data_IF_665929918583
#
_entry.id   IF_665929918583
#
_cell.length_a   1.000
_cell.length_b   1.000
_cell.length_c   1.000
_cell.angle_alpha   90.00
_cell.angle_beta   90.00
_cell.angle_gamma   90.00
#
_symmetry.space_group_name_H-M   'P 1'
#
loop_
_entity.id
_entity.type
_entity.pdbx_description
1 polymer ?
#
# COMPACT_ATOMS: atom_id res chain seq x y z
N UNK A 1 9.47 12.53 -19.81
CA UNK A 1 8.74 11.74 -18.73
C UNK A 1 7.41 12.98 -19.05
N UNK A 2 6.33 12.53 -18.76
CA UNK A 2 4.94 12.95 -19.31
C UNK A 2 4.60 13.63 -18.12
N UNK A 3 3.97 15.07 -18.16
CA UNK A 3 3.77 15.67 -17.09
C UNK A 3 2.67 15.28 -16.11
N UNK A 4 1.82 13.96 -16.60
CA UNK A 4 1.22 12.94 -15.28
C UNK A 4 1.92 12.07 -14.51
N UNK A 5 3.29 11.71 -14.90
CA UNK A 5 3.83 10.92 -14.22
C UNK A 5 4.58 11.87 -13.18
N UNK A 6 5.37 13.11 -13.31
CA UNK A 6 5.51 13.32 -12.37
C UNK A 6 4.93 14.05 -11.51
N UNK A 7 3.57 14.58 -11.74
CA UNK A 7 2.48 14.91 -10.55
C UNK A 7 1.85 13.35 -10.20
N UNK A 8 2.15 12.60 -10.42
CA UNK A 8 1.80 11.02 -9.47
C UNK A 8 3.13 10.76 -8.53
N UNK A 9 4.25 11.04 -8.61
CA UNK A 9 4.89 11.22 -7.96
C UNK A 9 5.18 11.47 -6.89
N UNK A 10 4.96 13.30 -7.07
CA UNK A 10 4.95 14.19 -6.45
C UNK A 10 3.78 13.62 -5.28
N UNK A 11 3.13 13.11 -5.06
CA UNK A 11 1.34 12.90 -4.91
C UNK A 11 1.67 11.87 -4.00
N UNK A 12 2.34 10.77 -4.26
CA UNK A 12 3.26 10.07 -4.02
C UNK A 12 4.29 9.85 -2.66
N UNK A 13 5.32 10.64 -3.26
CA UNK A 13 6.05 11.28 -2.27
C UNK A 13 5.65 11.81 -1.04
N UNK A 14 4.58 13.05 -1.32
CA UNK A 14 3.53 13.52 -0.52
C UNK A 14 3.28 12.90 0.62
N UNK A 15 2.64 11.46 0.43
CA UNK A 15 1.77 10.53 1.07
C UNK A 15 2.63 10.18 2.15
N UNK A 16 3.64 9.81 1.24
CA UNK A 16 4.75 8.77 1.96
C UNK A 16 5.38 9.54 3.23
N UNK A 17 5.89 10.82 2.90
CA UNK A 17 6.67 11.76 3.74
C UNK A 17 5.66 12.30 5.28
N UNK A 18 4.09 12.46 4.73
CA UNK A 18 2.93 12.42 5.59
C UNK A 18 2.55 11.62 6.20
N UNK A 19 2.80 10.58 6.05
CA UNK A 19 2.40 9.66 7.29
C UNK A 19 3.63 9.46 7.96
N UNK A 20 4.69 9.11 7.42
CA UNK A 20 6.06 9.32 8.22
C UNK A 20 5.95 10.32 9.22
N UNK A 21 5.57 11.40 8.49
CA UNK A 21 5.56 12.24 9.98
C UNK A 21 4.59 12.17 10.99
N UNK A 22 3.95 11.92 9.98
CA UNK A 22 2.41 11.79 11.17
C UNK A 22 2.86 10.45 12.36
N UNK A 23 3.20 9.45 11.62
CA UNK A 23 3.73 8.07 12.28
C UNK A 23 4.52 8.69 13.89
N UNK A 24 5.39 9.50 13.28
CA UNK A 24 6.98 9.76 13.65
C UNK A 24 6.11 10.91 15.43
N UNK A 25 5.02 12.06 15.07
CA UNK A 25 4.69 12.50 16.11
C UNK A 25 3.69 12.27 16.82
N UNK A 26 3.00 10.96 16.05
CA UNK A 26 1.68 9.93 17.10
C UNK A 26 2.95 9.37 17.84
N UNK A 27 3.65 8.56 17.36
CA UNK A 27 4.18 7.49 18.90
C UNK A 27 5.48 8.70 19.55
N UNK A 28 5.95 9.92 19.28
CA UNK A 28 5.88 10.59 20.29
C UNK A 28 5.69 11.19 21.29
N UNK A 29 3.77 11.32 20.86
CA UNK A 29 2.95 11.88 22.37
C UNK A 29 2.66 10.77 22.58
N UNK A 30 2.60 9.50 22.45
CA UNK A 30 2.42 7.98 22.96
C UNK A 30 3.59 8.25 23.94
N UNK A 31 4.46 8.02 22.97
CA UNK A 31 6.03 8.17 24.45
C UNK A 31 5.77 9.05 26.04
N UNK A 32 5.57 10.55 25.35
CA UNK A 32 5.46 11.29 26.29
C UNK A 32 4.56 11.16 27.21
N UNK A 33 3.18 10.74 26.72
CA UNK A 33 2.05 10.20 27.65
C UNK A 33 2.01 8.91 28.67
N UNK A 34 2.70 8.13 27.96
CA UNK A 34 3.44 7.18 28.83
C UNK A 34 4.30 7.45 29.73
N UNK A 35 5.07 8.21 29.34
CA UNK A 35 5.94 8.80 30.66
C UNK A 35 5.59 10.32 31.67
N UNK A 36 4.79 10.80 31.08
CA UNK A 36 4.47 11.66 32.17
C UNK A 36 2.73 12.17 32.39
N UNK A 37 1.94 11.08 31.33
CA UNK A 37 0.93 10.96 31.68
C UNK A 37 0.08 11.03 33.05
N UNK A 38 1.06 10.07 33.44
CA UNK A 38 0.44 10.00 35.19
C UNK A 38 0.38 11.00 36.11
N UNK A 39 1.01 11.86 35.75
CA UNK A 39 0.99 13.42 36.19
C UNK A 39 -0.54 14.33 35.69
N UNK A 40 -0.97 13.91 34.87
CA UNK A 40 -1.91 15.30 34.38
C UNK A 40 -3.11 14.54 34.50
N UNK A 41 -4.11 15.44 35.05
CA UNK A 41 -5.28 15.19 35.48
C UNK A 41 -6.31 14.68 34.46
N UNK A 42 -7.09 13.69 34.57
CA UNK A 42 -8.01 12.73 33.51
C UNK A 42 -7.27 11.79 32.56
N UNK A 43 -5.64 11.96 32.49
CA UNK A 43 -4.91 10.96 31.69
C UNK A 43 -4.23 9.91 32.93
N UNK A 44 -3.94 10.22 33.51
CA UNK A 44 -3.67 9.27 34.68
C UNK A 44 -3.93 8.17 35.16
N UNK A 45 -5.65 8.42 34.80
CA UNK A 45 -5.77 6.69 35.36
C UNK A 45 -6.40 6.07 33.91
N UNK A 46 -5.85 6.21 32.66
CA UNK A 46 -5.90 5.39 31.82
C UNK A 46 -4.82 4.47 31.57
N UNK A 47 -4.79 3.43 31.55
CA UNK A 47 -3.37 2.12 31.12
C UNK A 47 -2.92 2.90 30.00
N UNK A 48 -2.16 3.38 30.01
CA UNK A 48 -0.94 3.71 28.86
C UNK A 48 0.32 2.78 28.96
N UNK A 49 -0.26 2.22 28.08
CA UNK A 49 1.34 0.75 27.51
C UNK A 49 1.68 1.51 25.98
N UNK A 50 3.09 1.16 26.09
CA UNK A 50 4.00 1.29 25.34
C UNK A 50 3.96 0.98 23.91
N UNK A 51 4.57 2.05 22.88
CA UNK A 51 3.59 1.90 21.59
C UNK A 51 3.89 0.75 20.72
N UNK A 52 2.62 0.26 20.37
CA UNK A 52 2.56 -1.30 19.62
C UNK A 52 3.75 -1.47 19.18
N UNK A 53 4.11 -2.48 18.50
CA UNK A 53 4.69 -3.01 17.96
C UNK A 53 3.95 -2.87 16.58
N UNK A 54 4.26 -2.39 15.29
CA UNK A 54 3.75 -2.25 14.38
C UNK A 54 3.96 -2.87 13.10
N UNK A 55 5.43 -3.14 12.96
CA UNK A 55 5.63 -3.58 11.59
C UNK A 55 5.53 -5.06 11.63
N UNK A 56 4.73 -6.29 12.61
CA UNK A 56 4.25 -7.84 12.19
C UNK A 56 3.05 -7.29 11.60
N UNK A 57 2.03 -6.60 12.00
CA UNK A 57 0.94 -5.82 11.35
C UNK A 57 0.74 -6.01 9.75
N UNK A 58 2.03 -5.25 9.27
CA UNK A 58 2.28 -4.93 8.01
C UNK A 58 2.90 -5.93 7.10
N UNK A 59 3.54 -7.42 8.08
CA UNK A 59 4.41 -7.84 7.14
C UNK A 59 3.41 -9.74 6.62
N UNK A 60 1.85 -9.26 6.59
CA UNK A 60 1.09 -9.99 6.08
C UNK A 60 0.82 -9.90 5.01
N UNK A 61 1.64 -10.73 4.26
CA UNK A 61 1.48 -10.51 2.77
C UNK A 61 0.10 -11.12 1.94
N UNK A 62 -0.63 -11.26 2.98
CA UNK A 62 -2.01 -12.13 2.15
C UNK A 62 -3.21 -11.29 1.59
N UNK A 63 -3.05 -9.99 2.65
CA UNK A 63 -3.97 -8.64 2.38
C UNK A 63 -3.21 -8.38 0.79
N UNK A 64 -2.80 -7.84 0.70
CA UNK A 64 -1.70 -7.84 -0.50
C UNK A 64 -1.95 -8.51 -1.87
N UNK A 65 -1.81 -10.02 -1.64
CA UNK A 65 -1.87 -11.05 -2.74
C UNK A 65 -3.41 -10.92 -2.94
N UNK A 66 -3.64 -10.58 -2.26
CA UNK A 66 -5.91 -11.00 -2.08
C UNK A 66 -6.04 -9.66 -3.11
N UNK A 67 -5.64 -8.40 -2.94
CA UNK A 67 -5.82 -7.13 -3.60
C UNK A 67 -5.17 -7.37 -4.93
N UNK A 68 -3.86 -7.97 -4.89
CA UNK A 68 -3.54 -8.01 -6.27
C UNK A 68 -4.18 -9.57 -7.20
N UNK A 69 -4.41 -10.37 -6.27
CA UNK A 69 -5.26 -11.13 -6.90
C UNK A 69 -6.84 -10.80 -7.88
N UNK A 70 -7.49 -10.11 -6.93
CA UNK A 70 -8.84 -9.56 -6.86
C UNK A 70 -8.84 -8.32 -8.18
N UNK A 71 -7.46 -7.54 -8.19
CA UNK A 71 -7.46 -6.42 -9.26
C UNK A 71 -7.12 -7.53 -10.75
N UNK A 72 -6.26 -8.23 -10.67
CA UNK A 72 -6.09 -9.58 -11.64
C UNK A 72 -7.26 -9.64 -12.29
N UNK A 73 -8.25 -10.56 -11.66
CA UNK A 73 -8.88 -11.18 -11.90
C UNK A 73 -10.70 -10.08 -12.19
N UNK A 74 -10.57 -8.76 -12.04
CA UNK A 74 -11.27 -7.78 -12.56
C UNK A 74 -11.00 -7.02 -13.38
N UNK A 75 -9.63 -6.91 -13.84
CA UNK A 75 -8.79 -6.63 -15.11
C UNK A 75 -9.03 -7.49 -16.06
N UNK A 76 -9.12 -9.20 -16.16
CA UNK A 76 -9.57 -9.59 -16.87
C UNK A 76 -11.39 -9.58 -17.34
N UNK A 77 -11.74 -10.03 -16.43
CA UNK A 77 -13.60 -9.18 -16.41
C UNK A 77 -14.15 -7.93 -17.08
N UNK A 78 -13.04 -7.01 -17.04
CA UNK A 78 -13.30 -5.62 -17.83
C UNK A 78 -12.44 -6.05 -19.23
N UNK A 79 -11.80 -6.72 -19.40
CA UNK A 79 -11.55 -6.85 -21.29
C UNK A 79 -12.44 -7.57 -21.31
N UNK A 80 -13.15 -8.28 -21.16
CA UNK A 80 -14.71 -9.10 -22.06
C UNK A 80 -15.41 -7.76 -21.84
N UNK A 81 -15.56 -6.96 -20.97
CA UNK A 81 -16.63 -5.92 -20.93
C UNK A 81 -16.38 -4.84 -21.68
N UNK A 82 -16.69 -4.35 -22.80
CA UNK A 82 -16.51 -3.09 -22.84
C UNK A 82 -17.47 -1.52 -22.62
N UNK A 83 -17.07 -1.23 -21.20
CA UNK A 83 -17.39 -0.33 -20.50
C UNK A 83 -16.27 0.86 -20.13
N UNK A 84 -16.41 2.13 -20.94
CA UNK A 84 -15.51 3.17 -20.12
C UNK A 84 -15.75 3.28 -18.26
N UNK A 85 -17.20 3.60 -18.17
CA UNK A 85 -17.37 3.49 -16.71
C UNK A 85 -16.17 2.19 -16.01
N UNK A 86 -16.52 1.14 -16.00
CA UNK A 86 -15.83 0.57 -15.23
C UNK A 86 -13.96 0.38 -15.81
N UNK A 87 -13.57 0.98 -16.53
CA UNK A 87 -12.11 1.65 -17.06
C UNK A 87 -11.45 2.62 -16.08
N UNK A 88 -12.71 3.31 -15.83
CA UNK A 88 -12.62 4.32 -15.54
C UNK A 88 -12.64 4.16 -13.96
N UNK A 89 -13.61 2.59 -13.49
CA UNK A 89 -13.58 2.41 -12.15
C UNK A 89 -12.38 1.42 -11.41
N UNK A 90 -11.46 0.98 -12.54
CA UNK A 90 -10.10 0.34 -12.74
C UNK A 90 -9.22 1.27 -12.37
N UNK A 91 -8.65 2.37 -13.03
CA UNK A 91 -8.02 3.24 -13.06
C UNK A 91 -7.98 3.90 -11.60
N UNK A 92 -9.22 4.01 -11.28
CA UNK A 92 -9.68 5.15 -9.73
C UNK A 92 -9.10 3.85 -9.03
N UNK A 93 -9.81 2.63 -8.63
CA UNK A 93 -8.88 1.56 -7.95
C UNK A 93 -7.70 1.63 -7.72
N UNK A 94 -6.81 1.27 -8.99
CA UNK A 94 -5.50 1.31 -9.27
C UNK A 94 -4.61 2.19 -8.58
N UNK A 95 -5.20 3.35 -8.38
CA UNK A 95 -4.47 4.75 -8.07
C UNK A 95 -4.95 4.56 -6.36
N UNK A 96 -5.54 4.86 -6.05
CA UNK A 96 -6.06 4.39 -4.34
C UNK A 96 -5.51 3.29 -4.00
N UNK A 97 -5.24 2.09 -4.79
CA UNK A 97 -4.50 1.22 -3.97
C UNK A 97 -2.82 1.47 -3.58
N UNK A 98 -2.16 2.16 -4.81
CA UNK A 98 -0.82 2.73 -5.28
C UNK A 98 -0.46 3.60 -3.90
N UNK A 99 -1.29 4.27 -3.68
CA UNK A 99 -1.71 5.65 -2.55
C UNK A 99 -1.72 4.95 -0.87
N UNK A 100 -2.83 3.83 -0.87
CA UNK A 100 -2.69 3.46 0.38
C UNK A 100 -1.36 2.72 0.68
N UNK A 101 -0.76 1.38 -0.36
CA UNK A 101 0.72 1.17 -0.30
C UNK A 101 1.69 2.03 0.03
N UNK A 102 1.86 3.63 -0.57
CA UNK A 102 2.25 4.19 -0.32
C UNK A 102 2.63 4.86 1.40
N UNK A 103 1.53 5.00 1.35
CA UNK A 103 0.94 5.75 2.95
C UNK A 103 1.61 4.38 3.97
N UNK A 104 1.52 3.10 4.13
CA UNK A 104 1.81 2.03 4.62
C UNK A 104 3.14 2.31 4.93
N UNK A 105 4.23 2.24 3.54
CA UNK A 105 5.39 2.63 3.30
C UNK A 105 6.22 3.86 4.05
N UNK A 106 5.29 5.05 4.27
CA UNK A 106 5.63 6.16 4.94
C UNK A 106 5.39 5.73 6.66
N UNK A 107 4.46 5.13 7.10
CA UNK A 107 4.23 4.79 7.96
C UNK A 107 5.35 3.81 8.86
N UNK A 108 5.81 2.58 7.49
CA UNK A 108 6.75 2.03 8.58
C UNK A 108 7.96 3.01 8.46
N UNK A 109 8.42 3.58 7.70
CA UNK A 109 9.26 4.95 7.88
C UNK A 109 9.51 5.49 9.00
N UNK A 110 8.34 5.97 9.40
CA UNK A 110 7.92 7.00 10.53
C UNK A 110 8.32 6.09 11.79
N UNK A 111 8.08 4.92 11.47
CA UNK A 111 8.25 3.87 12.75
C UNK A 111 9.33 3.65 13.24
N UNK A 112 10.27 3.52 11.99
CA UNK A 112 11.67 3.18 12.02
C UNK A 112 12.20 4.49 12.39
N UNK A 113 12.28 5.44 11.94
CA UNK A 113 12.95 6.66 12.50
C UNK A 113 12.40 6.98 13.75
N UNK A 114 11.43 6.62 14.46
CA UNK A 114 11.08 6.56 15.93
C UNK A 114 11.94 5.58 16.79
N UNK A 115 11.84 4.55 16.00
CA UNK A 115 12.91 3.41 16.56
C UNK A 115 14.27 4.03 16.99
N UNK A 116 15.16 4.47 15.59
CA UNK A 116 16.62 4.91 15.09
C UNK A 116 16.52 6.03 16.52
N UNK A 117 16.03 7.32 16.78
CA UNK A 117 16.05 8.34 17.48
C UNK A 117 15.51 8.14 19.41
N UNK A 118 14.76 6.98 19.45
CA UNK A 118 14.86 6.74 20.83
C UNK A 118 15.23 5.63 21.49
N UNK A 119 15.85 4.36 20.58
CA UNK A 119 16.50 3.14 21.27
C UNK A 119 18.05 3.42 20.31
N UNK A 120 18.28 4.24 19.91
CA UNK A 120 19.39 4.27 18.92
C UNK A 120 20.11 2.83 18.08
N UNK A 121 18.35 2.06 17.24
CA UNK A 121 18.62 1.07 16.46
C UNK A 121 19.16 1.72 15.02
N UNK A 122 20.01 1.02 14.52
CA UNK A 122 20.09 1.45 13.38
C UNK A 122 19.16 1.10 12.51
N UNK A 123 19.08 2.22 11.01
CA UNK A 123 18.24 2.37 10.18
C UNK A 123 18.36 1.13 9.07
N UNK A 124 17.43 -0.17 9.75
CA UNK A 124 17.42 -1.22 8.93
C UNK A 124 16.44 -0.28 7.40
N UNK A 125 17.03 -1.35 6.29
CA UNK A 125 16.28 -1.25 4.84
C UNK A 125 14.98 -2.39 4.92
N UNK A 126 15.96 -3.48 5.81
CA UNK A 126 15.05 -5.25 5.68
C UNK A 126 13.45 -5.14 6.06
N UNK A 127 12.68 -3.65 7.12
CA UNK A 127 11.11 -3.75 6.95
C UNK A 127 10.43 -3.19 6.11
N UNK A 128 11.02 -2.70 5.46
CA UNK A 128 10.28 -1.38 4.31
C UNK A 128 10.43 -2.44 3.11
N UNK A 129 11.41 -3.26 2.48
CA UNK A 129 11.55 -4.50 1.59
C UNK A 129 10.23 -5.34 1.14
N UNK A 130 9.85 -5.41 1.66
CA UNK A 130 8.64 -6.05 1.50
C UNK A 130 7.21 -5.37 0.96
N UNK A 131 7.40 -4.04 1.77
CA UNK A 131 6.64 -3.15 1.20
C UNK A 131 6.82 -2.48 0.27
N UNK A 132 7.92 -2.41 -0.61
CA UNK A 132 8.55 -1.40 -1.56
C UNK A 132 8.36 -2.83 -2.60
N UNK A 133 8.40 -4.02 -2.45
CA UNK A 133 8.57 -5.19 -3.35
C UNK A 133 6.35 -4.92 -3.57
N UNK A 134 6.22 -5.00 -2.89
CA UNK A 134 4.50 -5.09 -3.21
C UNK A 134 4.43 -3.77 -4.04
N UNK A 135 4.75 -2.19 -3.53
CA UNK A 135 4.37 -1.43 -4.20
C UNK A 135 4.85 -1.14 -6.00
N UNK A 136 6.05 -1.59 -5.53
CA UNK A 136 6.45 -1.55 -7.38
C UNK A 136 6.04 -2.73 -8.01
N UNK A 137 5.47 -4.38 -7.05
CA UNK A 137 4.93 -5.36 -8.16
C UNK A 137 3.37 -4.78 -8.67
N UNK A 138 2.88 -4.20 -7.99
CA UNK A 138 1.36 -3.59 -7.96
C UNK A 138 1.45 -2.35 -9.02
N UNK A 139 2.22 -1.53 -9.04
CA UNK A 139 2.59 -0.76 -10.18
C UNK A 139 3.05 -1.14 -11.59
N UNK A 140 3.36 -2.16 -11.46
CA UNK A 140 4.28 -2.99 -12.46
C UNK A 140 3.34 -3.42 -12.81
N UNK A 141 2.09 -4.20 -12.28
CA UNK A 141 0.65 -4.96 -12.78
C UNK A 141 -0.36 -3.97 -13.22
N UNK A 142 -0.36 -3.22 -12.60
CA UNK A 142 -1.07 -2.13 -12.66
C UNK A 142 -0.89 -1.22 -14.66
N UNK A 143 0.14 -1.52 -14.54
CA UNK A 143 0.66 -0.67 -15.98
C UNK A 143 0.41 -1.92 -17.26
N UNK A 144 0.68 -3.04 -17.09
CA UNK A 144 0.72 -4.25 -17.81
C UNK A 144 -0.67 -4.77 -17.97
N UNK A 145 -1.66 -4.80 -16.94
CA UNK A 145 -2.56 -4.97 -16.95
C UNK A 145 -3.65 -3.23 -17.31
N UNK A 146 -3.22 -2.68 -17.86
CA UNK A 146 -4.14 -1.42 -18.39
C UNK A 146 -4.87 -2.08 -19.40
N UNK A 147 -6.08 -2.09 -18.99
CA UNK A 147 -7.38 -2.49 -19.63
C UNK A 147 -7.22 -1.77 -21.50
N UNK A 148 -7.08 -0.84 -21.55
CA UNK A 148 -7.01 -0.46 -22.80
C UNK A 148 -6.14 -0.34 -23.61
N UNK A 149 -5.38 -0.68 -23.09
CA UNK A 149 -3.85 -1.18 -23.94
C UNK A 149 -3.96 -2.38 -24.29
N UNK A 150 -4.60 -3.44 -23.28
CA UNK A 150 -4.82 -4.77 -23.77
C UNK A 150 -5.84 -4.76 -24.05
N UNK A 151 -6.68 -4.31 -24.65
CA UNK A 151 -7.88 -4.23 -25.72
C UNK A 151 -7.28 -3.96 -27.27
N UNK A 152 -6.25 -3.36 -27.51
CA UNK A 152 -5.41 -2.88 -28.40
C UNK A 152 -5.10 -4.64 -29.06
N UNK A 153 -5.06 -5.57 -28.92
CA UNK A 153 -4.81 -6.57 -28.58
C UNK A 153 -5.85 -7.31 -29.74
N UNK A 154 -6.95 -7.12 -29.97
CA UNK A 154 -8.54 -7.68 -31.12
C UNK A 154 -8.34 -9.03 -30.36
N UNK A 155 -8.51 -9.62 -30.94
CA UNK A 155 -9.46 -10.87 -30.67
C UNK A 155 -8.45 -11.61 -29.45
N UNK A 156 -7.21 -11.43 -29.49
CA UNK A 156 -6.25 -12.06 -28.65
C UNK A 156 -6.91 -11.38 -26.86
N UNK A 157 -7.54 -10.91 -26.98
CA UNK A 157 -7.64 -9.91 -25.35
C UNK A 157 -8.63 -10.75 -24.88
N UNK A 158 -9.51 -11.50 -25.91
CA UNK A 158 -10.77 -12.64 -25.03
C UNK A 158 -9.74 -14.05 -24.30
N UNK A 159 -8.35 -14.25 -24.95
CA UNK A 159 -7.04 -15.53 -24.59
C UNK A 159 -6.57 -15.07 -23.45
N UNK A 160 -6.31 -13.55 -23.57
CA UNK A 160 -5.94 -12.48 -22.01
C UNK A 160 -6.77 -12.58 -21.14
N UNK A 161 -8.14 -12.52 -21.01
CA UNK A 161 -9.00 -12.04 -20.20
C UNK A 161 -9.79 -13.54 -19.71
N UNK A 162 -9.74 -14.24 -20.09
CA UNK A 162 -9.71 -15.95 -19.86
C UNK A 162 -8.60 -16.55 -18.92
N UNK A 163 -7.26 -16.17 -19.33
CA UNK A 163 -6.26 -16.31 -18.41
C UNK A 163 -5.84 -15.30 -17.40
N UNK A 164 -6.54 -14.45 -17.21
CA UNK A 164 -6.23 -13.14 -16.07
C UNK A 164 -7.64 -13.49 -15.03
N UNK A 165 -8.85 -14.00 -15.40
CA UNK A 165 -9.76 -14.39 -14.92
C UNK A 165 -9.68 -15.94 -13.73
N UNK A 166 -8.81 -16.49 -14.90
CA UNK A 166 -8.19 -17.72 -14.28
C UNK A 166 -6.98 -17.55 -12.67
N UNK A 167 -6.08 -16.81 -13.23
CA UNK A 167 -4.86 -16.90 -12.68
C UNK A 167 -4.85 -16.22 -11.38
N UNK A 168 -6.17 -14.99 -10.76
CA UNK A 168 -6.31 -14.52 -9.93
C UNK A 168 -6.63 -15.85 -8.77
N UNK A 169 -7.90 -16.35 -8.83
CA UNK A 169 -8.17 -17.34 -8.06
C UNK A 169 -6.86 -18.75 -8.20
N UNK A 170 -5.95 -19.19 -8.99
CA UNK A 170 -5.24 -19.84 -8.98
C UNK A 170 -4.16 -19.55 -8.24
N UNK A 171 -3.65 -17.80 -8.17
CA UNK A 171 -2.58 -17.42 -7.05
C UNK A 171 -3.49 -17.50 -5.39
N UNK A 172 -4.41 -17.16 -5.08
CA UNK A 172 -5.11 -17.23 -3.79
C UNK A 172 -4.88 -18.48 -3.66
N UNK A 173 -5.53 -19.80 -4.26
CA UNK A 173 -5.45 -21.25 -3.67
C UNK A 173 -4.06 -21.99 -3.76
N UNK A 174 -2.80 -21.47 -4.15
CA UNK A 174 -1.48 -21.55 -4.65
C UNK A 174 -0.68 -20.83 -3.24
N UNK A 175 -1.75 -19.92 -2.29
CA UNK A 175 -1.11 -19.58 -0.93
C UNK A 175 -1.55 -19.91 0.45
#
# INVERSE_FOLDING_TARGET
>A
MSQGSLGLLKVLAVTALTFAVGTLVMLYVILLLARYGANLPMIGSLPLSAPPEMVPLLADNRLFTTLAAVHVTVSGLALLITSNTIDMGLLIVSKAVTVVITALLGFVGGHMAFLQITEGTAFALSPLTPVLIVLVGFWLLSTLLSVPTLRQLGNLRFVVAVALVLLGPMVLVAL
#
